data_IF_193925534835
#
_entry.id   IF_193925534835
#
_cell.length_a   1.000
_cell.length_b   1.000
_cell.length_c   1.000
_cell.angle_alpha   90.00
_cell.angle_beta   90.00
_cell.angle_gamma   90.00
#
_symmetry.space_group_name_H-M   'P 1'
#
loop_
_entity.id
_entity.type
_entity.pdbx_description
1 polymer ?
#
# COMPACT_ATOMS: atom_id res chain seq x y z
N UNK A 1 -16.44 17.82 10.61
CA UNK A 1 -15.56 16.96 10.21
C UNK A 1 -15.39 16.19 9.83
N UNK A 2 -15.74 15.77 7.94
CA UNK A 2 -16.04 14.72 7.20
C UNK A 2 -15.15 13.48 6.93
N UNK A 3 -15.20 12.74 7.80
CA UNK A 3 -15.10 11.41 8.11
C UNK A 3 -15.74 10.77 6.92
N UNK A 4 -15.80 11.06 5.59
CA UNK A 4 -16.67 10.49 4.49
C UNK A 4 -15.19 9.80 3.43
N UNK A 5 -15.57 8.64 3.16
CA UNK A 5 -14.95 7.72 1.55
C UNK A 5 -15.50 9.26 0.63
N UNK A 6 -14.95 8.65 -0.07
CA UNK A 6 -15.53 9.53 -1.57
C UNK A 6 -15.42 9.02 -2.92
N UNK A 7 -16.40 8.87 -3.90
CA UNK A 7 -16.35 8.32 -4.70
C UNK A 7 -15.63 9.03 -6.13
N UNK A 8 -14.67 8.33 -7.29
CA UNK A 8 -14.07 9.04 -7.77
C UNK A 8 -14.56 9.09 -9.14
N UNK A 9 -15.66 8.50 -9.23
CA UNK A 9 -16.31 8.56 -11.11
C UNK A 9 -17.35 9.80 -10.88
N UNK A 10 -18.08 9.70 -9.48
CA UNK A 10 -19.23 10.61 -9.27
C UNK A 10 -19.13 11.85 -8.34
N UNK A 11 -18.01 11.82 -7.69
CA UNK A 11 -17.82 12.55 -6.42
C UNK A 11 -18.42 12.67 -5.19
N UNK A 12 -19.05 11.85 -5.17
CA UNK A 12 -19.89 11.15 -4.82
C UNK A 12 -19.35 10.97 -2.99
N UNK A 13 -19.74 11.61 -1.81
CA UNK A 13 -19.30 11.43 -0.53
C UNK A 13 -20.34 11.08 0.79
N UNK A 14 -19.39 9.80 1.42
CA UNK A 14 -20.52 9.61 2.33
C UNK A 14 -19.94 8.87 3.42
N UNK A 15 -20.44 8.52 4.53
CA UNK A 15 -19.63 8.24 5.64
C UNK A 15 -18.96 7.01 5.57
N UNK A 16 -20.03 6.00 5.27
CA UNK A 16 -19.99 4.42 4.76
C UNK A 16 -20.53 4.14 3.54
N UNK A 17 -19.78 3.18 2.67
CA UNK A 17 -19.94 2.42 1.71
C UNK A 17 -20.13 1.01 2.11
N UNK A 18 -21.12 0.37 2.05
CA UNK A 18 -22.18 -1.09 2.82
C UNK A 18 -20.93 -2.00 1.90
N UNK A 19 -20.89 -1.92 0.44
CA UNK A 19 -20.13 -3.22 -0.23
C UNK A 19 -18.98 -2.49 -0.99
N UNK A 20 -18.36 -1.58 -0.60
CA UNK A 20 -17.30 -1.24 -1.46
C UNK A 20 -17.43 -0.20 -2.66
N UNK A 21 -18.67 0.22 -3.21
CA UNK A 21 -19.45 0.37 -4.28
C UNK A 21 -20.52 1.70 -3.96
N UNK A 22 -20.11 2.79 -4.86
CA UNK A 22 -20.97 3.82 -4.80
C UNK A 22 -22.23 3.67 -4.41
N UNK A 23 -23.37 4.59 -3.91
CA UNK A 23 -24.52 4.01 -4.20
C UNK A 23 -25.75 5.22 -4.86
N UNK A 24 -24.66 6.38 -5.34
CA UNK A 24 -24.54 6.72 -6.42
C UNK A 24 -24.89 6.78 -7.97
N UNK A 25 -23.50 5.94 -8.18
CA UNK A 25 -23.35 5.69 -9.86
C UNK A 25 -22.55 4.49 -9.92
N UNK A 26 -22.63 3.02 -8.43
CA UNK A 26 -22.64 1.91 -8.33
C UNK A 26 -21.27 1.45 -8.53
N UNK A 27 -20.18 2.68 -8.96
CA UNK A 27 -18.56 2.08 -9.19
C UNK A 27 -18.16 1.89 -8.04
N UNK A 28 -16.77 0.80 -7.94
CA UNK A 28 -16.54 0.61 -7.28
C UNK A 28 -14.80 1.24 -6.51
N UNK A 29 -14.63 2.35 -7.40
CA UNK A 29 -13.57 2.88 -7.27
C UNK A 29 -14.23 4.11 -6.84
N UNK A 30 -13.90 3.92 -5.10
CA UNK A 30 -14.02 4.43 -3.47
C UNK A 30 -13.23 5.26 -3.18
N UNK A 31 -12.14 6.07 -3.00
CA UNK A 31 -11.27 6.46 -2.28
C UNK A 31 -11.85 7.26 -0.59
N UNK A 32 -11.00 6.50 0.07
CA UNK A 32 -11.48 6.86 1.69
C UNK A 32 -10.38 8.32 1.87
N UNK A 33 -11.06 9.21 1.86
CA UNK A 33 -10.25 10.49 2.05
C UNK A 33 -10.00 10.63 3.24
N UNK A 34 -9.80 9.49 4.25
CA UNK A 34 -8.68 9.78 5.57
C UNK A 34 -7.96 9.00 5.27
N UNK A 35 -7.84 7.95 4.02
CA UNK A 35 -6.32 7.15 4.46
C UNK A 35 -5.49 6.65 3.61
N UNK A 36 -5.53 8.15 2.76
CA UNK A 36 -4.08 8.53 1.90
C UNK A 36 -2.78 8.88 2.81
N UNK A 37 -2.83 8.37 4.21
CA UNK A 37 -1.85 8.87 5.38
C UNK A 37 -1.29 7.45 6.02
N UNK A 38 -1.90 6.36 5.33
CA UNK A 38 -1.08 5.46 5.82
C UNK A 38 -0.88 4.23 4.20
N UNK A 39 0.13 4.96 3.80
CA UNK A 39 1.29 4.44 3.44
C UNK A 39 2.17 3.78 4.65
N UNK A 40 2.08 2.94 5.40
CA UNK A 40 2.21 2.88 6.59
C UNK A 40 3.97 2.60 5.92
N UNK A 41 4.19 3.87 6.47
CA UNK A 41 6.05 3.96 6.36
C UNK A 41 7.04 2.54 6.74
N UNK A 42 6.78 1.47 5.73
CA UNK A 42 8.04 0.20 5.77
C UNK A 42 9.20 1.03 6.02
N UNK A 43 9.94 0.76 7.31
CA UNK A 43 10.84 1.58 7.80
C UNK A 43 11.96 0.97 7.05
N UNK A 44 13.33 1.99 7.03
CA UNK A 44 14.14 1.82 6.07
C UNK A 44 15.00 0.42 6.78
N UNK A 45 14.38 0.05 7.50
CA UNK A 45 15.02 -1.59 8.36
C UNK A 45 14.44 -2.83 7.07
N UNK A 46 12.99 -2.82 6.25
CA UNK A 46 12.88 -3.38 4.87
C UNK A 46 13.87 -3.50 4.22
N UNK A 47 14.49 -2.29 3.40
CA UNK A 47 15.33 -2.11 3.10
C UNK A 47 16.58 -2.63 2.88
N UNK A 48 17.15 -2.22 4.57
CA UNK A 48 18.28 -2.38 5.02
C UNK A 48 18.50 -4.08 4.88
N UNK A 49 17.38 -4.81 5.27
CA UNK A 49 17.17 -6.48 6.03
C UNK A 49 17.39 -6.61 4.40
N UNK A 50 16.73 -6.64 3.25
CA UNK A 50 16.74 -6.49 1.79
C UNK A 50 18.34 -6.40 1.38
N UNK A 51 18.85 -5.46 1.60
CA UNK A 51 20.66 -5.18 0.81
C UNK A 51 21.70 -6.00 1.55
N UNK A 52 21.71 -6.32 2.98
CA UNK A 52 22.22 -7.45 3.69
C UNK A 52 21.98 -8.89 3.47
N UNK A 53 20.77 -9.15 2.88
CA UNK A 53 20.06 -10.90 2.34
C UNK A 53 20.81 -10.59 1.00
N UNK A 54 21.16 -9.67 0.29
CA UNK A 54 21.98 -10.14 -0.59
C UNK A 54 23.13 -10.19 -0.83
N UNK A 55 23.90 -9.18 0.08
CA UNK A 55 25.48 -9.39 -0.01
C UNK A 55 25.54 -10.80 0.66
N UNK A 56 24.84 -10.77 1.53
CA UNK A 56 25.47 -12.74 2.46
C UNK A 56 25.34 -13.41 1.26
N UNK A 57 24.41 -13.79 0.34
CA UNK A 57 24.27 -14.49 -0.86
C UNK A 57 25.38 -14.35 -1.35
N UNK A 58 25.43 -13.53 -2.24
CA UNK A 58 26.56 -12.90 -3.02
C UNK A 58 27.82 -13.39 -2.36
N UNK A 59 27.80 -13.09 -1.15
CA UNK A 59 29.14 -13.73 -0.83
C UNK A 59 29.21 -15.24 -0.85
N UNK A 60 27.94 -16.19 -0.27
CA UNK A 60 28.10 -17.45 -0.05
C UNK A 60 28.24 -18.16 -1.36
N UNK A 61 27.59 -17.64 -2.46
CA UNK A 61 27.93 -18.19 -3.88
C UNK A 61 29.19 -17.48 -4.45
N UNK A 62 29.92 -16.48 -4.03
CA UNK A 62 31.20 -16.43 -4.12
C UNK A 62 32.44 -17.18 -3.74
N UNK A 63 32.03 -17.58 -2.53
CA UNK A 63 32.90 -18.57 -1.80
C UNK A 63 32.87 -20.30 -2.40
N UNK A 64 31.40 -20.59 -3.05
CA UNK A 64 31.03 -21.56 -3.42
C UNK A 64 31.32 -21.68 -4.78
N UNK A 65 31.60 -20.58 -5.74
CA UNK A 65 32.34 -20.54 -7.16
C UNK A 65 33.79 -20.99 -6.96
N UNK A 66 34.46 -20.13 -5.90
CA UNK A 66 35.80 -19.91 -5.67
C UNK A 66 36.93 -21.29 -5.09
N UNK A 67 35.78 -21.92 -4.32
CA UNK A 67 36.78 -23.13 -3.93
C UNK A 67 35.87 -24.76 -4.56
#
# INVERSE_FOLDING_TARGET
>A
MPLGYQCQDCSYQGHKFRQGRCPACGSANVANRGDASDEKKRGPLSLILCIALWVYLAIEIGRRFIA
#
